data_IF_232621984235
#
_entry.id   IF_232621984235
#
_cell.length_a   1.000
_cell.length_b   1.000
_cell.length_c   1.000
_cell.angle_alpha   90.00
_cell.angle_beta   90.00
_cell.angle_gamma   90.00
#
_symmetry.space_group_name_H-M   'P 1'
#
loop_
_entity.id
_entity.type
_entity.pdbx_description
1 polymer ?
#
# COMPACT_ATOMS: atom_id res chain seq x y z
N UNK A 1 19.65 -9.18 12.60
CA UNK A 1 19.23 -8.03 12.98
C UNK A 1 18.50 -8.49 14.15
N UNK A 2 19.23 -7.55 15.21
CA UNK A 2 19.24 -8.27 16.42
C UNK A 2 17.37 -8.05 16.86
N UNK A 3 17.06 -9.57 18.12
CA UNK A 3 15.97 -9.15 18.15
C UNK A 3 15.05 -8.39 18.75
N UNK A 4 16.12 -7.13 19.50
CA UNK A 4 15.86 -5.90 19.34
C UNK A 4 15.24 -5.21 18.29
N UNK A 5 15.68 -5.38 17.53
CA UNK A 5 14.95 -4.09 15.87
C UNK A 5 14.06 -4.92 15.57
N UNK A 6 13.70 -6.45 15.41
CA UNK A 6 12.93 -7.36 15.06
C UNK A 6 11.54 -6.74 15.49
N UNK A 7 11.85 -6.50 16.97
CA UNK A 7 10.78 -6.26 17.78
C UNK A 7 10.13 -5.13 17.71
N UNK A 8 10.89 -4.62 17.96
CA UNK A 8 10.33 -2.59 17.46
C UNK A 8 9.59 -2.44 16.54
N UNK A 9 10.07 -2.80 15.57
CA UNK A 9 9.40 -2.52 13.95
C UNK A 9 8.23 -3.56 14.07
N UNK A 10 7.88 -5.01 14.39
CA UNK A 10 6.70 -5.38 14.18
C UNK A 10 6.04 -4.67 15.23
N UNK A 11 6.18 -4.02 16.67
CA UNK A 11 5.38 -3.27 17.27
C UNK A 11 4.97 -2.08 16.41
N UNK A 12 6.02 -1.56 16.34
CA UNK A 12 5.18 -0.24 15.67
C UNK A 12 4.40 -0.36 14.68
N UNK A 13 4.69 -1.30 13.47
CA UNK A 13 3.90 -1.96 12.41
C UNK A 13 2.44 -2.51 12.86
N UNK A 14 2.33 -2.84 13.85
CA UNK A 14 1.18 -3.89 14.35
C UNK A 14 0.25 -2.15 15.42
N UNK A 15 0.74 -1.22 16.04
CA UNK A 15 0.43 -0.29 16.91
C UNK A 15 -0.37 0.53 15.36
N UNK A 16 0.66 0.97 14.42
CA UNK A 16 -0.04 1.58 13.18
C UNK A 16 -1.13 0.93 12.40
N UNK A 17 -1.06 -0.29 12.10
CA UNK A 17 -2.49 -0.92 11.34
C UNK A 17 -3.32 -0.73 12.47
N UNK A 18 -3.07 -1.14 14.12
CA UNK A 18 -4.47 -1.26 15.05
C UNK A 18 -5.16 0.44 14.77
N UNK A 19 -4.24 1.03 15.21
CA UNK A 19 -4.64 2.66 14.59
C UNK A 19 -5.35 2.95 13.32
N UNK A 20 -4.72 2.93 12.49
CA UNK A 20 -5.44 2.66 10.86
C UNK A 20 -6.69 1.88 11.11
N UNK A 21 -6.79 0.98 11.46
CA UNK A 21 -8.45 0.01 11.62
C UNK A 21 -9.38 0.86 12.52
N UNK A 22 -8.65 1.42 13.56
CA UNK A 22 -9.82 2.31 14.60
C UNK A 22 -10.24 3.77 13.51
N UNK A 23 -9.56 4.52 13.26
CA UNK A 23 -10.13 5.48 12.14
C UNK A 23 -10.76 4.87 11.32
N UNK A 24 -10.64 3.79 10.39
CA UNK A 24 -11.44 3.15 9.25
C UNK A 24 -12.99 2.92 9.92
N UNK A 25 -12.51 2.48 11.10
CA UNK A 25 -14.08 1.60 11.65
C UNK A 25 -15.05 3.33 11.91
N UNK A 26 -14.59 4.74 12.67
CA UNK A 26 -14.74 5.80 12.87
C UNK A 26 -15.53 6.30 11.59
N UNK A 27 -14.46 6.11 10.66
CA UNK A 27 -15.15 6.82 9.23
C UNK A 27 -16.65 5.99 9.06
N UNK A 28 -16.07 4.32 9.21
CA UNK A 28 -17.34 3.65 8.43
C UNK A 28 -18.63 4.11 9.27
N UNK A 29 -18.68 4.26 10.62
CA UNK A 29 -19.93 4.96 11.61
C UNK A 29 -20.14 6.09 10.95
N UNK A 30 -19.47 7.12 10.73
CA UNK A 30 -20.46 8.26 10.26
C UNK A 30 -21.18 8.45 8.99
N UNK A 31 -21.17 7.44 8.29
CA UNK A 31 -21.85 7.16 6.99
C UNK A 31 -21.52 8.22 6.01
N UNK A 32 -21.69 9.20 5.22
CA UNK A 32 -21.87 9.59 4.14
C UNK A 32 -20.93 11.57 4.56
N UNK A 33 -20.82 11.42 5.92
CA UNK A 33 -20.45 13.00 5.99
C UNK A 33 -19.82 12.62 7.28
N UNK A 34 -18.36 12.32 7.27
CA UNK A 34 -17.24 11.80 8.31
C UNK A 34 -16.80 13.53 8.21
N UNK A 35 -16.52 13.59 9.86
CA UNK A 35 -16.09 14.58 10.62
C UNK A 35 -14.54 14.88 9.59
N UNK A 36 -14.23 16.04 9.99
CA UNK A 36 -13.11 16.95 9.30
C UNK A 36 -11.79 16.40 10.08
N UNK A 37 -11.66 16.71 11.29
CA UNK A 37 -10.93 15.77 11.95
C UNK A 37 -10.48 14.75 12.43
N UNK A 38 -11.71 13.67 11.74
CA UNK A 38 -11.58 11.96 11.88
C UNK A 38 -10.77 11.67 10.32
N UNK A 39 -11.35 12.66 9.78
CA UNK A 39 -10.56 11.86 7.95
C UNK A 39 -9.23 12.76 7.85
N UNK A 40 -9.10 13.77 8.47
CA UNK A 40 -7.34 14.22 8.82
C UNK A 40 -6.26 13.14 9.11
N UNK A 41 -7.18 13.09 10.29
CA UNK A 41 -6.66 11.74 11.19
C UNK A 41 -6.33 10.65 10.56
N UNK A 42 -6.96 10.05 9.95
CA UNK A 42 -6.88 8.69 8.72
C UNK A 42 -5.97 9.01 8.11
N UNK A 43 -6.40 10.26 7.20
CA UNK A 43 -5.02 10.04 6.16
C UNK A 43 -3.64 10.85 6.84
N UNK A 44 -3.61 11.73 7.68
CA UNK A 44 -2.19 11.25 8.47
C UNK A 44 -1.33 10.07 9.27
N UNK A 45 -2.14 8.98 9.54
CA UNK A 45 -2.14 7.60 9.88
C UNK A 45 -1.46 6.63 8.14
N UNK A 46 -2.09 7.77 7.25
CA UNK A 46 -1.72 6.58 5.93
C UNK A 46 -0.66 7.38 5.18
N UNK A 47 -0.29 8.37 5.41
CA UNK A 47 0.87 8.99 5.01
C UNK A 47 2.13 8.74 5.84
N UNK A 48 2.02 8.53 7.10
CA UNK A 48 3.06 8.04 8.14
C UNK A 48 3.08 6.46 7.39
N UNK A 49 1.96 5.41 7.67
CA UNK A 49 2.33 4.09 7.08
C UNK A 49 3.46 4.04 5.62
N UNK A 50 2.80 4.41 4.62
CA UNK A 50 3.14 5.13 3.30
C UNK A 50 4.35 5.41 3.49
N UNK A 51 5.08 6.80 3.85
CA UNK A 51 6.46 7.03 3.90
C UNK A 51 7.46 5.74 4.33
N UNK A 52 6.90 5.29 5.82
CA UNK A 52 7.80 4.34 6.14
C UNK A 52 7.85 2.95 5.47
N UNK A 53 6.79 2.62 4.44
CA UNK A 53 6.72 1.71 3.70
C UNK A 53 7.51 1.79 2.26
N UNK A 54 7.56 3.16 2.12
CA UNK A 54 8.67 3.49 0.64
C UNK A 54 9.85 3.87 1.21
N UNK A 55 9.93 4.40 2.66
CA UNK A 55 11.59 4.44 2.80
C UNK A 55 12.05 2.96 3.21
N UNK A 56 11.37 1.97 3.41
CA UNK A 56 11.85 0.57 3.83
C UNK A 56 12.15 -0.30 2.18
N UNK A 57 10.79 -0.02 1.62
CA UNK A 57 11.24 -0.84 -0.06
C UNK A 57 12.42 -0.27 -0.74
N UNK A 58 12.86 1.19 -0.66
CA UNK A 58 14.06 1.62 -0.95
C UNK A 58 15.50 1.04 -0.13
N UNK A 59 15.48 0.93 1.15
CA UNK A 59 16.70 0.70 2.11
C UNK A 59 16.71 -0.72 1.99
N UNK A 60 16.03 -1.84 2.15
CA UNK A 60 15.94 -3.14 2.15
C UNK A 60 16.92 -3.87 0.91
N UNK A 61 16.80 -3.01 -0.45
CA UNK A 61 17.31 -3.54 -1.63
C UNK A 61 18.59 -3.17 -1.42
N UNK A 62 18.65 -2.46 -1.17
CA UNK A 62 20.60 -1.38 -0.94
C UNK A 62 21.18 -2.08 0.24
N UNK A 63 20.68 -2.21 1.34
CA UNK A 63 21.72 -3.30 2.64
C UNK A 63 21.54 -4.66 1.87
N UNK A 64 20.26 -5.16 0.97
CA UNK A 64 20.60 -6.90 0.37
C UNK A 64 21.73 -6.63 -0.89
N UNK A 65 22.10 -5.23 -1.40
CA UNK A 65 22.97 -5.33 -2.31
C UNK A 65 24.37 -5.39 -1.86
N UNK A 66 24.51 -4.73 -0.49
CA UNK A 66 26.16 -4.30 0.15
C UNK A 66 26.42 -6.28 0.73
N UNK A 67 25.00 -6.77 1.31
CA UNK A 67 25.35 -8.16 1.86
C UNK A 67 25.15 -9.30 1.21
N UNK A 68 24.87 -9.32 0.16
CA UNK A 68 24.20 -10.74 -0.46
C UNK A 68 23.36 -10.18 -1.94
N UNK A 69 24.32 -9.65 -3.36
CA UNK A 69 24.39 -9.17 -4.39
C UNK A 69 23.47 -10.19 -5.21
N UNK A 70 23.60 -11.71 -4.88
CA UNK A 70 22.94 -12.27 -5.18
C UNK A 70 21.22 -12.40 -5.05
N UNK A 71 21.06 -12.18 -3.99
CA UNK A 71 19.37 -11.81 -3.39
C UNK A 71 19.18 -10.48 -3.42
N UNK A 72 20.02 -9.97 -3.41
CA UNK A 72 19.54 -8.26 -4.15
C UNK A 72 18.56 -8.23 -5.81
N UNK A 73 19.31 -8.94 -6.48
CA UNK A 73 18.99 -9.25 -7.71
C UNK A 73 17.37 -9.95 -7.78
N UNK A 74 17.33 -10.90 -6.87
CA UNK A 74 15.96 -11.51 -6.74
C UNK A 74 14.61 -10.27 -6.16
N UNK A 75 15.09 -9.60 -4.75
CA UNK A 75 14.30 -8.30 -4.60
C UNK A 75 14.44 -7.39 -5.64
N UNK A 76 15.05 -6.92 -6.26
CA UNK A 76 14.96 -6.01 -7.54
C UNK A 76 14.20 -6.32 -8.62
N UNK A 77 14.01 -7.93 -8.96
CA UNK A 77 13.14 -8.16 -10.01
C UNK A 77 11.77 -8.01 -9.25
N UNK A 78 11.76 -8.27 -7.84
CA UNK A 78 10.00 -8.24 -7.28
C UNK A 78 9.90 -6.62 -7.69
N UNK A 79 10.77 -5.53 -7.24
CA UNK A 79 10.10 -4.19 -7.23
C UNK A 79 10.00 -3.76 -8.89
N UNK A 80 10.54 -4.44 -9.65
CA UNK A 80 10.51 -4.45 -11.11
C UNK A 80 9.13 -4.39 -11.74
N UNK A 81 8.46 -6.13 -10.65
CA UNK A 81 7.44 -6.29 -10.91
C UNK A 81 5.87 -5.76 -10.32
N UNK A 82 6.47 -5.04 -9.52
CA UNK A 82 5.73 -3.98 -8.68
C UNK A 82 5.52 -2.95 -9.38
N UNK A 83 6.39 -2.19 -10.06
CA UNK A 83 6.39 -0.92 -10.84
C UNK A 83 5.63 -1.33 -11.79
N UNK A 84 5.84 -2.07 -12.69
CA UNK A 84 5.12 -2.72 -13.66
C UNK A 84 3.83 -2.48 -13.51
N UNK A 85 3.46 -3.48 -12.71
CA UNK A 85 1.71 -3.44 -12.69
C UNK A 85 1.25 -1.90 -12.40
N UNK A 86 1.79 -1.18 -11.45
CA UNK A 86 1.43 -0.02 -11.45
C UNK A 86 1.13 1.14 -12.55
N UNK A 87 2.42 0.73 -13.73
CA UNK A 87 1.86 1.34 -15.14
C UNK A 87 0.66 0.64 -16.01
N UNK A 88 0.61 -0.75 -15.44
CA UNK A 88 -0.50 -1.80 -16.05
C UNK A 88 -1.82 -0.72 -15.61
N UNK A 89 -1.71 -0.50 -13.96
CA UNK A 89 -2.87 -0.17 -13.14
C UNK A 89 -3.51 1.36 -14.23
N UNK A 90 -2.08 2.42 -14.03
CA UNK A 90 -2.25 3.43 -14.47
C UNK A 90 -3.06 3.61 -16.03
N UNK A 91 -2.25 2.50 -17.07
CA UNK A 91 -3.07 2.23 -18.28
C UNK A 91 -4.27 2.33 -18.26
N UNK A 92 -5.08 1.59 -17.41
CA UNK A 92 -6.18 0.97 -17.09
C UNK A 92 -7.02 1.51 -16.30
N UNK A 93 -6.71 2.74 -15.41
CA UNK A 93 -7.38 3.80 -14.81
C UNK A 93 -8.03 4.97 -15.88
N UNK A 94 -9.15 5.08 -15.82
CA UNK A 94 -10.07 6.31 -16.28
C UNK A 94 -10.61 7.01 -15.58
N UNK A 95 -10.75 8.33 -15.78
CA UNK A 95 -11.91 9.42 -14.92
C UNK A 95 -13.64 8.78 -14.84
N UNK A 96 -13.97 8.43 -13.92
CA UNK A 96 -15.31 8.70 -13.75
C UNK A 96 -16.20 9.55 -13.34
N UNK A 97 -15.67 10.91 -13.19
CA UNK A 97 -15.86 11.60 -13.25
C UNK A 97 -16.91 12.72 -14.07
N UNK A 98 -17.83 13.35 -13.80
CA UNK A 98 -18.08 14.69 -14.65
C UNK A 98 -17.14 15.69 -13.86
N UNK A 99 -17.27 17.00 -15.15
CA UNK A 99 -16.55 18.21 -14.40
C UNK A 99 -17.40 19.17 -13.51
N UNK A 100 -18.60 18.39 -13.09
CA UNK A 100 -19.38 19.25 -12.17
C UNK A 100 -18.90 18.49 -10.75
N UNK A 101 -18.62 17.20 -10.74
CA UNK A 101 -18.29 16.75 -9.64
C UNK A 101 -16.62 16.33 -9.28
N UNK A 102 -16.07 17.03 -10.31
CA UNK A 102 -14.61 17.22 -9.68
C UNK A 102 -14.59 18.19 -9.29
N UNK A 103 -15.75 19.72 -9.57
CA UNK A 103 -15.61 21.00 -8.74
C UNK A 103 -16.29 21.21 -7.55
N UNK A 104 -17.18 20.08 -7.30
CA UNK A 104 -17.76 20.10 -6.09
C UNK A 104 -16.53 19.03 -5.10
N UNK A 105 -15.47 18.29 -5.74
CA UNK A 105 -14.71 18.16 -5.01
C UNK A 105 -13.10 18.61 -4.97
N UNK A 106 -13.27 19.76 -5.34
CA UNK A 106 -12.33 20.85 -5.27
C UNK A 106 -10.78 19.99 -5.62
N UNK A 107 -11.23 18.93 -7.01
CA UNK A 107 -10.40 17.89 -7.60
C UNK A 107 -9.90 18.14 -8.94
N UNK A 108 -8.99 17.37 -9.67
CA UNK A 108 -8.86 17.64 -10.91
C UNK A 108 -8.84 16.19 -11.71
N UNK A 109 -9.41 16.00 -13.16
CA UNK A 109 -9.34 15.10 -13.70
C UNK A 109 -7.88 14.11 -13.78
N UNK A 110 -7.21 14.64 -13.57
CA UNK A 110 -6.22 13.60 -13.51
C UNK A 110 -5.47 12.95 -11.86
N UNK A 111 -5.90 13.75 -10.91
CA UNK A 111 -6.24 13.25 -9.45
C UNK A 111 -7.15 12.20 -9.28
N UNK A 112 -8.18 12.23 -10.13
CA UNK A 112 -8.92 11.49 -9.90
C UNK A 112 -8.98 9.90 -10.92
N UNK A 113 -8.07 10.32 -11.97
CA UNK A 113 -7.29 8.78 -12.69
C UNK A 113 -6.52 8.44 -11.74
N UNK A 114 -6.04 9.36 -11.26
CA UNK A 114 -4.57 8.58 -10.26
C UNK A 114 -5.14 7.55 -8.64
N UNK A 115 -5.78 7.84 -8.44
CA UNK A 115 -6.61 7.53 -7.56
C UNK A 115 -7.36 6.22 -8.05
N UNK A 116 -8.34 6.72 -8.69
CA UNK A 116 -8.71 5.22 -9.74
C UNK A 116 -7.41 4.26 -9.96
N UNK A 117 -6.23 4.67 -10.81
CA UNK A 117 -5.12 3.80 -11.04
C UNK A 117 -4.75 3.51 -9.07
N UNK A 118 -4.70 4.03 -8.69
CA UNK A 118 -3.79 3.57 -7.10
C UNK A 118 -5.33 1.97 -6.72
N UNK A 119 -6.53 2.51 -7.06
CA UNK A 119 -7.25 1.41 -6.88
C UNK A 119 -7.01 -0.20 -7.48
N UNK A 120 -7.13 0.22 -8.47
CA UNK A 120 -6.89 -0.90 -9.71
C UNK A 120 -5.41 -1.52 -8.94
N UNK A 121 -4.76 -0.98 -9.04
CA UNK A 121 -2.99 -0.97 -8.14
C UNK A 121 -2.93 -2.22 -7.04
N UNK A 122 -3.95 -2.04 -6.12
CA UNK A 122 -4.37 -2.08 -5.09
C UNK A 122 -4.86 -3.64 -4.91
N UNK A 123 -6.20 -3.56 -6.09
CA UNK A 123 -6.85 -4.69 -6.36
C UNK A 123 -5.87 -5.51 -6.79
N UNK A 124 -5.03 -5.59 -7.81
CA UNK A 124 -4.12 -6.94 -8.48
C UNK A 124 -2.73 -6.46 -7.23
N UNK A 125 -2.37 -6.54 -6.64
CA UNK A 125 -1.32 -6.33 -5.77
C UNK A 125 -2.38 -7.22 -4.76
N UNK A 126 -3.45 -7.44 -4.10
CA UNK A 126 -4.04 -7.95 -3.15
C UNK A 126 -4.18 -9.46 -3.71
N UNK A 127 -5.03 -9.20 -4.99
CA UNK A 127 -4.91 -10.70 -5.76
C UNK A 127 -3.96 -11.76 -5.82
N UNK A 128 -2.34 -11.07 -5.86
CA UNK A 128 -1.45 -11.71 -6.02
C UNK A 128 -0.80 -12.09 -4.76
N UNK A 129 -1.13 -11.25 -3.63
CA UNK A 129 -1.11 -12.07 -2.33
C UNK A 129 -2.32 -13.06 -1.71
N UNK A 130 -3.13 -13.05 -2.02
CA UNK A 130 -4.59 -14.31 -2.06
C UNK A 130 -3.81 -15.28 -2.87
N UNK A 131 -3.08 -15.31 -3.89
CA UNK A 131 -2.66 -16.49 -4.48
C UNK A 131 -1.06 -17.02 -4.04
N UNK A 132 -0.05 -16.10 -3.66
CA UNK A 132 0.52 -16.09 -2.96
C UNK A 132 0.51 -17.11 -1.47
N UNK A 133 -0.39 -16.73 -0.74
CA UNK A 133 -1.02 -17.51 0.65
C UNK A 133 -0.99 -18.89 0.42
N UNK A 134 -2.65 -18.75 -1.27
CA UNK A 134 -2.75 -20.11 -1.23
C UNK A 134 -1.69 -21.53 -1.56
N UNK A 135 -0.68 -20.78 -2.64
CA UNK A 135 0.43 -21.56 -3.14
C UNK A 135 1.36 -21.49 -2.00
N UNK A 136 1.76 -20.80 -1.01
CA UNK A 136 2.36 -21.11 0.13
C UNK A 136 1.67 -22.46 0.68
N UNK A 137 0.76 -22.07 1.17
CA UNK A 137 -0.48 -22.97 1.84
C UNK A 137 -0.46 -24.47 1.33
N UNK A 138 -0.54 -24.73 0.15
CA UNK A 138 -0.19 -26.02 -0.50
C UNK A 138 0.71 -26.08 -0.82
N UNK A 139 1.94 -25.69 -1.51
CA UNK A 139 3.58 -26.09 -1.36
C UNK A 139 3.97 -26.46 -0.57
N UNK A 140 3.35 -26.12 1.25
CA UNK A 140 4.03 -26.40 2.44
C UNK A 140 3.69 -27.72 2.70
N UNK A 141 2.49 -28.57 2.01
CA UNK A 141 1.99 -29.69 2.31
C UNK A 141 2.91 -30.69 1.41
N UNK A 142 3.41 -30.49 0.17
CA UNK A 142 4.12 -30.99 -0.62
C UNK A 142 5.55 -30.85 -0.10
N UNK A 143 6.24 -30.27 0.87
CA UNK A 143 7.54 -30.22 1.20
C UNK A 143 7.71 -30.89 2.72
#
# INVERSE_FOLDING_TARGET
MDNLLKNIFKGVSIVLMSIAAIYQIVVLTQGNSPSESVLDGYFWVAYIAFGMAAFFAILFPIIQAVSNPKDAVKSLIGLVVVVALGFAAYALADNTFTSIQLEKMETTIQTSRLVGAALIYTYFIFALAVLAVIYSSISSIFK
#
